data_IF_343506779965
#
_entry.id   IF_343506779965
#
_cell.length_a   1.000
_cell.length_b   1.000
_cell.length_c   1.000
_cell.angle_alpha   90.00
_cell.angle_beta   90.00
_cell.angle_gamma   90.00
#
_symmetry.space_group_name_H-M   'P 1'
#
loop_
_entity.id
_entity.type
_entity.pdbx_description
1 polymer ?
#
# COMPACT_ATOMS: atom_id res chain seq x y z
N UNK A 1 32.12 -5.99 -16.53
CA UNK A 1 31.39 -7.27 -15.82
C UNK A 1 30.68 -6.65 -14.64
N UNK A 2 29.47 -7.28 -15.19
CA UNK A 2 28.02 -6.23 -13.88
C UNK A 2 28.14 -7.46 -12.71
N UNK A 3 28.76 -7.16 -11.70
CA UNK A 3 28.57 -7.69 -10.35
C UNK A 3 26.73 -8.05 -10.07
N UNK A 4 26.76 -9.91 -10.14
CA UNK A 4 25.86 -10.46 -10.01
C UNK A 4 25.23 -10.32 -8.66
N UNK A 5 23.96 -9.79 -8.04
CA UNK A 5 23.88 -9.85 -6.40
C UNK A 5 24.01 -10.94 -5.83
N UNK A 6 24.70 -11.69 -4.85
CA UNK A 6 25.04 -12.67 -3.98
C UNK A 6 23.88 -13.50 -4.14
N UNK A 7 22.81 -13.41 -4.23
CA UNK A 7 21.50 -14.06 -4.02
C UNK A 7 21.40 -14.93 -5.55
N UNK A 8 21.84 -14.33 -6.56
CA UNK A 8 21.80 -14.87 -7.45
C UNK A 8 22.44 -16.06 -7.83
N UNK A 9 23.69 -16.13 -7.63
CA UNK A 9 24.58 -17.17 -7.62
C UNK A 9 24.19 -18.37 -6.51
N UNK A 10 23.56 -18.00 -5.53
CA UNK A 10 23.23 -19.37 -4.58
C UNK A 10 22.36 -20.36 -5.38
N UNK A 11 21.20 -19.63 -6.10
CA UNK A 11 19.57 -19.98 -6.59
C UNK A 11 20.57 -20.98 -8.10
N UNK A 12 21.20 -20.21 -9.16
CA UNK A 12 22.27 -20.75 -9.94
C UNK A 12 22.66 -21.79 -9.86
N UNK A 13 23.31 -22.02 -8.95
CA UNK A 13 24.34 -23.59 -8.38
C UNK A 13 23.25 -24.53 -7.42
N UNK A 14 22.24 -24.06 -7.33
CA UNK A 14 21.21 -25.38 -6.99
C UNK A 14 20.05 -25.75 -8.46
N UNK A 15 19.98 -24.90 -9.44
CA UNK A 15 19.39 -24.98 -10.51
C UNK A 15 20.47 -26.35 -10.99
N UNK A 16 21.90 -25.67 -11.22
CA UNK A 16 22.56 -26.37 -12.21
C UNK A 16 23.21 -27.92 -11.92
N UNK A 17 23.13 -27.89 -10.29
CA UNK A 17 23.06 -29.58 -9.20
C UNK A 17 21.78 -30.17 -9.85
N UNK A 18 20.72 -29.52 -9.59
CA UNK A 18 19.41 -30.43 -9.97
C UNK A 18 19.16 -30.84 -11.68
N UNK A 19 19.70 -30.01 -12.49
CA UNK A 19 19.81 -30.26 -13.77
C UNK A 19 20.61 -31.19 -14.16
N UNK A 20 22.29 -31.31 -13.35
CA UNK A 20 23.07 -32.53 -13.89
C UNK A 20 22.44 -33.87 -13.05
N UNK A 21 21.85 -33.78 -11.73
CA UNK A 21 21.43 -34.96 -11.07
C UNK A 21 20.40 -35.96 -12.25
N UNK A 22 19.38 -35.58 -12.78
CA UNK A 22 19.12 -35.52 -13.46
C UNK A 22 19.44 -36.03 -15.07
N UNK A 23 20.13 -34.86 -15.65
CA UNK A 23 20.80 -36.04 -16.78
C UNK A 23 21.43 -36.81 -16.43
N UNK A 24 22.38 -37.11 -15.39
CA UNK A 24 22.98 -38.68 -15.49
C UNK A 24 22.25 -39.54 -14.73
N UNK A 25 21.32 -39.26 -14.54
CA UNK A 25 19.87 -40.46 -14.51
C UNK A 25 19.49 -40.43 -15.52
N UNK A 26 19.73 -40.00 -16.56
CA UNK A 26 18.76 -40.15 -17.78
C UNK A 26 19.94 -41.09 -18.51
N UNK A 27 20.99 -40.55 -18.61
CA UNK A 27 22.32 -41.33 -19.10
C UNK A 27 22.46 -42.64 -18.05
N UNK A 28 22.13 -42.77 -17.07
CA UNK A 28 22.31 -43.84 -16.31
C UNK A 28 21.17 -44.68 -16.79
N UNK A 29 20.22 -44.66 -16.81
CA UNK A 29 18.60 -45.20 -17.50
C UNK A 29 18.95 -45.40 -19.10
N UNK A 30 19.58 -44.95 -19.69
CA UNK A 30 19.98 -45.23 -21.09
C UNK A 30 20.87 -45.94 -21.48
N UNK A 31 22.00 -46.22 -20.39
CA UNK A 31 23.17 -47.41 -21.13
C UNK A 31 22.40 -49.05 -20.12
N UNK A 32 21.41 -48.74 -19.54
CA UNK A 32 21.06 -49.95 -18.76
C UNK A 32 19.81 -50.35 -19.67
N UNK A 33 19.15 -49.91 -20.13
CA UNK A 33 18.01 -50.48 -21.31
C UNK A 33 18.32 -50.86 -22.77
N UNK A 34 17.97 -51.58 -23.42
CA UNK A 34 17.96 -51.99 -24.79
C UNK A 34 16.40 -51.53 -24.56
N UNK A 35 16.11 -50.31 -25.67
CA UNK A 35 14.86 -49.41 -25.71
C UNK A 35 13.98 -50.62 -26.81
N UNK A 36 13.12 -51.55 -26.20
CA UNK A 36 12.27 -51.96 -26.47
C UNK A 36 10.62 -51.22 -25.83
N UNK A 37 10.23 -50.64 -26.39
CA UNK A 37 8.65 -49.61 -26.60
C UNK A 37 8.08 -50.36 -25.48
N UNK A 38 8.17 -50.40 -24.48
CA UNK A 38 6.58 -50.47 -23.54
C UNK A 38 6.49 -49.83 -21.95
N UNK A 39 5.71 -49.29 -21.94
CA UNK A 39 5.56 -48.24 -20.36
C UNK A 39 6.46 -48.56 -19.24
N UNK A 40 7.49 -47.43 -19.66
CA UNK A 40 8.12 -47.37 -18.43
C UNK A 40 7.61 -46.39 -17.05
N UNK A 41 7.96 -47.61 -16.16
CA UNK A 41 7.43 -47.09 -14.65
C UNK A 41 8.64 -46.24 -13.92
N UNK A 42 8.24 -44.70 -14.37
CA UNK A 42 8.82 -43.69 -13.74
C UNK A 42 9.06 -43.28 -12.20
N UNK A 43 7.97 -44.47 -11.62
CA UNK A 43 7.87 -43.68 -10.17
C UNK A 43 9.06 -44.30 -9.46
N UNK A 44 9.83 -44.91 -9.45
CA UNK A 44 10.94 -45.05 -9.10
C UNK A 44 12.60 -44.45 -8.92
N UNK A 45 12.26 -43.68 -10.73
CA UNK A 45 13.02 -42.65 -10.85
C UNK A 45 13.32 -41.42 -10.03
N UNK A 46 11.39 -41.03 -10.30
CA UNK A 46 10.83 -39.43 -9.42
C UNK A 46 11.40 -39.68 -8.08
N UNK A 47 10.94 -40.98 -7.92
CA UNK A 47 11.14 -40.84 -5.95
C UNK A 47 12.78 -40.97 -5.62
N UNK A 48 13.55 -41.96 -6.56
CA UNK A 48 15.07 -41.75 -6.40
C UNK A 48 15.90 -39.98 -6.47
N UNK A 49 15.39 -39.45 -7.27
CA UNK A 49 16.16 -37.92 -7.48
C UNK A 49 15.60 -37.08 -6.19
N UNK A 50 14.25 -37.43 -6.10
CA UNK A 50 13.34 -36.78 -4.84
C UNK A 50 14.32 -37.23 -3.76
N UNK A 51 14.36 -38.18 -3.30
CA UNK A 51 15.14 -38.61 -2.01
C UNK A 51 16.65 -37.80 -1.93
N UNK A 52 17.22 -37.92 -3.29
CA UNK A 52 18.57 -37.55 -3.46
C UNK A 52 18.60 -35.55 -3.39
N UNK A 53 17.91 -35.19 -3.61
CA UNK A 53 17.54 -34.05 -3.39
C UNK A 53 16.90 -33.46 -1.91
N UNK A 54 16.55 -33.74 -1.53
CA UNK A 54 16.43 -33.53 -0.01
C UNK A 54 17.46 -34.24 0.73
N UNK A 55 18.73 -34.77 0.97
CA UNK A 55 19.74 -35.06 1.31
C UNK A 55 20.57 -34.53 1.04
N UNK A 56 20.77 -34.14 0.03
CA UNK A 56 21.99 -32.94 -0.54
C UNK A 56 21.78 -31.64 -0.17
N UNK A 57 19.90 -31.10 0.45
CA UNK A 57 19.60 -29.77 0.90
C UNK A 57 19.58 -30.12 2.41
N UNK A 58 19.41 -31.24 3.20
CA UNK A 58 19.73 -31.61 4.70
C UNK A 58 21.48 -30.86 4.82
N UNK A 59 22.44 -31.60 3.88
CA UNK A 59 23.54 -31.36 4.52
C UNK A 59 23.79 -30.10 4.26
N UNK A 60 23.56 -29.16 3.16
CA UNK A 60 23.67 -27.64 3.06
C UNK A 60 23.73 -27.34 4.33
N UNK A 61 22.25 -27.27 4.44
CA UNK A 61 21.46 -26.52 6.03
C UNK A 61 22.04 -26.62 7.64
N UNK A 62 22.89 -28.28 7.60
CA UNK A 62 23.17 -28.48 8.40
C UNK A 62 24.66 -27.94 8.39
N UNK A 63 25.55 -27.73 7.41
CA UNK A 63 26.47 -26.88 6.99
C UNK A 63 26.71 -25.59 7.50
N UNK A 64 25.57 -24.93 7.28
CA UNK A 64 25.34 -23.23 7.54
C UNK A 64 24.83 -22.89 8.73
N UNK A 65 24.41 -24.00 9.22
CA UNK A 65 24.10 -23.86 10.95
C UNK A 65 25.33 -24.12 11.80
N UNK A 66 26.16 -24.57 11.39
CA UNK A 66 27.25 -25.28 12.17
C UNK A 66 28.20 -23.87 12.15
N UNK A 67 28.46 -23.33 10.77
CA UNK A 67 29.20 -22.21 10.41
C UNK A 67 28.70 -20.80 11.08
N UNK A 68 27.26 -20.73 11.31
CA UNK A 68 26.51 -19.52 12.12
C UNK A 68 26.91 -19.67 13.68
N UNK A 69 26.75 -20.96 14.50
CA UNK A 69 26.87 -21.03 15.44
C UNK A 69 28.50 -20.57 16.05
N UNK A 70 29.45 -21.05 15.74
CA UNK A 70 30.88 -20.02 15.42
C UNK A 70 30.88 -18.76 15.91
N UNK A 71 30.22 -18.29 14.98
CA UNK A 71 30.10 -16.42 14.91
C UNK A 71 29.33 -15.99 16.04
N UNK A 72 28.74 -16.46 17.05
CA UNK A 72 27.60 -15.92 17.83
C UNK A 72 28.17 -16.33 19.17
N UNK A 73 29.15 -16.42 19.45
CA UNK A 73 29.80 -16.39 21.07
C UNK A 73 30.29 -15.52 21.93
N UNK A 74 29.81 -13.96 21.50
CA UNK A 74 30.15 -12.97 21.85
C UNK A 74 29.30 -11.85 21.52
N UNK A 75 28.13 -11.82 21.08
CA UNK A 75 27.09 -10.66 21.26
C UNK A 75 25.58 -10.68 21.61
N UNK A 76 25.43 -10.10 22.65
CA UNK A 76 23.89 -10.19 22.85
C UNK A 76 23.13 -9.42 22.15
N UNK A 77 21.62 -10.59 22.67
CA UNK A 77 20.74 -9.86 21.67
C UNK A 77 19.96 -8.39 21.87
N UNK A 78 20.58 -7.58 21.02
CA UNK A 78 19.92 -6.66 20.51
C UNK A 78 18.04 -6.46 20.03
N UNK A 79 17.54 -6.03 20.83
CA UNK A 79 15.79 -6.53 20.32
C UNK A 79 15.55 -5.18 19.37
N UNK A 80 15.61 -6.01 18.52
CA UNK A 80 14.83 -5.11 17.26
C UNK A 80 13.47 -5.01 17.49
N UNK A 81 13.42 -3.43 18.14
CA UNK A 81 11.80 -3.10 18.12
C UNK A 81 11.71 -1.95 17.08
N UNK A 82 11.76 -2.22 15.60
CA UNK A 82 11.23 -1.34 14.24
C UNK A 82 10.16 -1.72 13.51
N UNK A 83 9.15 -1.74 14.85
CA UNK A 83 7.44 -1.87 14.54
C UNK A 83 7.09 -1.03 14.81
N UNK A 84 7.27 0.23 14.19
CA UNK A 84 6.39 1.49 14.45
C UNK A 84 6.00 2.02 12.96
N UNK A 85 4.96 1.10 12.37
CA UNK A 85 4.55 1.11 11.37
C UNK A 85 3.17 2.26 11.52
N UNK A 86 3.30 3.64 11.86
CA UNK A 86 2.37 4.61 12.34
C UNK A 86 1.91 4.28 10.89
N UNK A 87 0.58 4.34 10.26
CA UNK A 87 -0.46 4.64 9.06
C UNK A 87 -0.25 6.43 9.10
N UNK A 88 0.78 6.67 8.98
CA UNK A 88 0.29 8.80 9.32
C UNK A 88 0.03 9.33 7.54
N UNK A 89 -0.83 8.71 7.06
CA UNK A 89 -1.60 9.01 5.61
C UNK A 89 -2.02 10.62 5.95
N UNK A 90 -2.19 11.41 7.12
CA UNK A 90 -3.08 12.21 7.59
C UNK A 90 -2.90 13.50 7.36
N UNK A 91 -1.44 13.98 6.47
CA UNK A 91 -1.03 15.11 6.33
C UNK A 91 0.08 15.12 5.14
N UNK A 92 -0.95 15.22 3.63
CA UNK A 92 -0.08 15.60 2.33
C UNK A 92 0.30 16.57 2.70
N UNK A 93 1.71 16.96 2.49
CA UNK A 93 2.53 18.00 2.16
C UNK A 93 1.66 18.52 0.84
N UNK A 94 0.94 19.66 1.19
CA UNK A 94 0.30 20.81 0.06
C UNK A 94 2.11 20.97 -0.52
N UNK A 95 2.35 20.25 -1.69
CA UNK A 95 3.48 20.30 -2.94
C UNK A 95 2.82 21.92 -3.46
N UNK A 96 3.19 23.31 -2.91
CA UNK A 96 3.75 23.88 -3.57
C UNK A 96 3.92 24.08 -4.78
N UNK A 97 3.56 23.65 -6.00
CA UNK A 97 3.67 23.41 -7.42
C UNK A 97 4.56 25.25 -7.68
N UNK A 98 5.92 24.90 -7.51
CA UNK A 98 6.09 26.23 -7.93
C UNK A 98 5.92 26.40 -9.25
N UNK A 99 5.00 27.78 -9.50
CA UNK A 99 4.37 27.78 -11.08
C UNK A 99 5.68 27.88 -11.58
N UNK A 100 5.55 27.00 -12.65
CA UNK A 100 6.72 27.08 -13.95
C UNK A 100 6.04 28.24 -15.03
N UNK A 101 7.49 29.16 -15.06
CA UNK A 101 7.25 30.31 -15.21
C UNK A 101 6.82 29.96 -17.17
N UNK A 102 5.89 30.15 -17.32
CA UNK A 102 5.27 29.88 -18.65
C UNK A 102 5.24 31.07 -19.00
N UNK A 103 5.61 31.70 -20.40
CA UNK A 103 5.68 32.49 -20.92
C UNK A 103 4.42 33.65 -21.14
N UNK A 104 4.94 34.80 -21.82
CA UNK A 104 3.23 35.53 -21.90
C UNK A 104 2.40 35.04 -23.03
N UNK A 105 1.27 34.29 -22.23
CA UNK A 105 0.42 34.54 -23.58
C UNK A 105 -0.96 35.40 -23.41
N UNK A 106 -1.18 35.74 -24.76
CA UNK A 106 -1.97 36.63 -25.09
C UNK A 106 -3.16 36.28 -24.57
N UNK A 107 -3.74 37.73 -23.85
CA UNK A 107 -5.12 37.61 -23.26
C UNK A 107 -6.13 37.50 -24.82
N UNK A 108 -7.04 36.62 -24.08
CA UNK A 108 -8.04 36.57 -24.73
C UNK A 108 -9.56 36.60 -23.74
N UNK A 109 -10.43 37.72 -23.78
CA UNK A 109 -11.48 38.08 -23.30
C UNK A 109 -12.37 36.50 -23.35
N UNK A 110 -12.38 36.41 -21.96
CA UNK A 110 -13.87 34.87 -21.98
C UNK A 110 -14.51 35.50 -20.75
N UNK A 111 -15.50 36.13 -21.03
CA UNK A 111 -16.93 36.77 -19.81
C UNK A 111 -17.44 35.02 -19.64
N UNK A 112 -17.03 34.30 -18.79
CA UNK A 112 -17.96 32.83 -18.62
C UNK A 112 -18.83 33.26 -16.96
N UNK A 113 -20.02 32.93 -17.50
CA UNK A 113 -20.84 32.90 -15.97
C UNK A 113 -20.21 32.85 -14.66
N UNK A 114 -20.59 33.48 -13.56
CA UNK A 114 -20.27 33.01 -12.24
C UNK A 114 -21.60 32.03 -11.93
N UNK A 115 -21.47 30.20 -11.82
CA UNK A 115 -22.30 30.13 -11.57
C UNK A 115 -22.13 29.31 -9.89
N UNK A 116 -22.65 30.25 -9.62
CA UNK A 116 -22.88 29.86 -8.01
C UNK A 116 -22.93 28.13 -7.35
N UNK A 117 -21.75 28.12 -7.03
CA UNK A 117 -21.19 27.05 -6.34
C UNK A 117 -22.11 26.92 -4.96
N UNK A 118 -22.39 25.47 -4.64
CA UNK A 118 -23.27 25.66 -3.41
C UNK A 118 -21.85 25.57 -2.32
N UNK A 119 -22.24 26.18 -1.75
CA UNK A 119 -21.39 26.32 -0.03
C UNK A 119 -21.08 25.05 0.55
N UNK A 120 -19.53 25.35 0.13
CA UNK A 120 -18.71 24.16 0.34
C UNK A 120 -18.73 23.69 2.18
N UNK A 121 -19.80 23.32 2.84
CA UNK A 121 -19.36 23.05 4.07
C UNK A 121 -17.91 22.84 4.38
N UNK A 122 -17.45 23.37 4.67
CA UNK A 122 -16.29 23.82 5.47
C UNK A 122 -16.31 23.33 6.28
N UNK A 123 -16.18 21.80 6.20
CA UNK A 123 -15.81 20.65 7.56
C UNK A 123 -15.68 21.37 8.58
N UNK A 124 -16.10 22.22 9.79
CA UNK A 124 -15.52 22.12 11.15
C UNK A 124 -14.47 21.91 11.50
N UNK A 125 -13.78 20.61 11.38
CA UNK A 125 -12.43 19.83 11.66
C UNK A 125 -10.99 20.85 10.82
N UNK A 126 -11.13 21.26 9.68
CA UNK A 126 -10.18 22.37 8.66
C UNK A 126 -9.75 23.42 10.07
N UNK A 127 -10.75 23.77 10.68
CA UNK A 127 -10.47 25.44 11.66
C UNK A 127 -9.74 24.79 12.53
N UNK A 128 -10.39 23.91 13.37
CA UNK A 128 -10.08 23.21 15.00
C UNK A 128 -8.55 22.91 14.28
N UNK A 129 -8.30 21.88 13.09
CA UNK A 129 -6.52 21.52 12.68
C UNK A 129 -5.81 22.51 12.38
N UNK A 130 -6.22 23.73 12.04
CA UNK A 130 -5.64 24.84 11.53
C UNK A 130 -5.16 25.64 13.05
N UNK A 131 -5.69 25.91 14.24
CA UNK A 131 -5.81 26.35 15.17
C UNK A 131 -5.11 25.85 16.04
N UNK A 132 -4.95 24.62 16.24
CA UNK A 132 -3.74 23.42 16.62
C UNK A 132 -2.17 24.14 16.04
N UNK A 133 -2.46 23.70 14.78
CA UNK A 133 -1.78 24.16 14.54
C UNK A 133 -0.51 25.53 14.76
N UNK A 134 -1.52 26.47 14.85
CA UNK A 134 -0.94 27.38 14.98
C UNK A 134 -0.74 28.17 16.59
N UNK A 135 -1.44 27.48 17.00
CA UNK A 135 -0.96 27.15 18.82
C UNK A 135 0.21 26.42 18.86
N UNK A 136 0.64 25.16 18.79
CA UNK A 136 1.44 24.50 18.46
C UNK A 136 2.93 25.15 17.98
N UNK A 137 2.57 25.54 16.92
CA UNK A 137 3.88 27.04 16.44
C UNK A 137 4.38 28.19 17.14
N UNK A 138 2.72 28.85 17.69
CA UNK A 138 3.35 30.26 18.33
C UNK A 138 4.10 29.57 20.28
N UNK A 139 3.75 28.60 20.12
CA UNK A 139 4.71 27.55 21.40
C UNK A 139 5.97 26.82 21.03
N UNK A 140 6.14 27.52 19.93
CA UNK A 140 7.77 26.81 19.00
C UNK A 140 7.76 25.28 18.56
N UNK A 141 6.76 24.73 19.06
CA UNK A 141 7.17 23.73 18.88
C UNK A 141 6.74 22.61 17.35
N UNK A 142 7.04 23.83 16.19
CA UNK A 142 6.80 23.05 14.73
C UNK A 142 7.88 23.36 14.07
N UNK A 143 9.12 23.17 14.91
CA UNK A 143 10.97 23.68 14.19
C UNK A 143 11.74 23.09 14.50
N UNK A 144 12.38 21.77 14.16
CA UNK A 144 13.13 20.86 15.50
C UNK A 144 14.53 22.05 15.59
N UNK A 145 14.50 22.70 14.64
CA UNK A 145 16.33 23.66 15.13
C UNK A 145 15.31 24.36 16.19
N UNK A 146 14.77 24.64 16.59
CA UNK A 146 14.42 25.93 17.79
C UNK A 146 13.67 24.77 19.16
N UNK A 147 13.65 23.71 18.98
CA UNK A 147 13.34 22.88 20.20
C UNK A 147 14.13 23.17 21.56
N UNK A 148 13.47 23.71 22.66
CA UNK A 148 13.71 23.46 23.72
C UNK A 148 14.05 22.00 24.56
N UNK A 149 14.90 21.15 25.23
CA UNK A 149 15.00 19.96 25.40
C UNK A 149 14.78 20.31 27.19
N UNK A 150 14.12 19.38 27.73
CA UNK A 150 14.20 19.25 29.56
C UNK A 150 15.15 19.20 29.59
N UNK A 151 15.86 19.90 30.89
CA UNK A 151 17.05 19.83 31.81
C UNK A 151 16.93 18.68 32.20
N UNK A 152 17.98 17.09 32.17
CA UNK A 152 17.66 16.07 32.56
C UNK A 152 17.48 15.85 34.14
N UNK A 153 18.07 16.76 35.08
CA UNK A 153 17.94 16.76 36.30
C UNK A 153 16.73 17.29 36.67
N UNK A 154 15.91 18.30 35.93
CA UNK A 154 14.22 18.26 36.30
C UNK A 154 13.44 17.26 35.92
N UNK A 155 13.46 16.52 34.63
CA UNK A 155 13.23 15.63 34.44
C UNK A 155 13.29 14.48 35.46
N UNK A 156 14.40 13.73 35.53
CA UNK A 156 14.58 13.05 36.81
C UNK A 156 13.96 13.45 38.37
N UNK A 157 14.43 14.88 38.75
CA UNK A 157 13.17 15.13 39.76
C UNK A 157 11.87 14.81 39.77
N UNK A 158 11.12 15.49 38.57
CA UNK A 158 9.83 15.00 38.60
C UNK A 158 9.58 14.00 38.41
N UNK A 159 10.18 12.95 38.00
CA UNK A 159 10.15 11.33 37.56
C UNK A 159 10.37 10.44 38.99
N UNK A 160 10.49 11.01 39.89
CA UNK A 160 11.84 10.71 41.33
C UNK A 160 10.61 10.95 41.76
N UNK A 161 10.29 12.21 42.28
CA UNK A 161 9.81 12.81 43.56
C UNK A 161 8.38 13.60 43.41
N UNK A 162 8.30 13.85 42.32
CA UNK A 162 7.11 14.84 41.51
C UNK A 162 7.64 16.09 41.68
N UNK A 163 8.17 16.43 41.95
CA UNK A 163 9.07 18.12 42.44
C UNK A 163 9.36 18.69 41.08
N UNK A 164 8.75 20.09 41.12
CA UNK A 164 8.77 20.53 39.84
C UNK A 164 8.18 20.14 38.75
N UNK A 165 7.96 20.52 37.78
CA UNK A 165 7.14 19.78 36.27
C UNK A 165 7.21 21.10 35.30
N UNK A 166 6.86 20.60 34.02
CA UNK A 166 6.66 20.88 32.54
C UNK A 166 5.82 22.44 32.90
N UNK A 167 6.55 22.94 31.98
CA UNK A 167 5.61 24.86 31.87
C UNK A 167 4.72 24.28 30.73
N UNK A 168 3.43 24.90 30.85
CA UNK A 168 2.54 24.59 28.80
C UNK A 168 3.11 26.45 28.95
N UNK A 169 3.77 27.39 29.22
CA UNK A 169 4.20 28.34 28.80
C UNK A 169 5.33 28.55 27.60
N UNK A 170 6.61 27.57 28.26
CA UNK A 170 7.15 27.42 27.59
C UNK A 170 7.55 25.74 27.96
N UNK A 171 7.21 25.16 27.03
CA UNK A 171 6.96 23.33 26.92
C UNK A 171 8.39 23.63 26.18
N UNK A 172 9.17 22.89 27.45
CA UNK A 172 10.33 21.65 27.50
C UNK A 172 9.80 20.28 27.16
N UNK A 173 10.04 19.46 26.40
CA UNK A 173 9.60 18.14 26.15
C UNK A 173 10.93 17.30 26.43
N UNK A 174 11.43 16.50 26.72
CA UNK A 174 12.50 15.61 26.93
C UNK A 174 12.35 14.38 25.62
N UNK A 175 12.64 15.05 24.25
CA UNK A 175 12.58 14.31 23.11
C UNK A 175 13.53 13.02 22.80
N UNK A 176 13.83 12.91 23.03
CA UNK A 176 14.68 11.81 23.89
C UNK A 176 14.09 10.61 23.90
N UNK A 177 12.73 10.58 25.22
CA UNK A 177 12.06 9.90 25.77
C UNK A 177 10.86 9.76 25.24
N UNK A 178 9.98 8.96 25.18
CA UNK A 178 8.96 8.88 24.03
C UNK A 178 7.41 9.69 25.01
N UNK A 179 6.89 10.03 24.25
CA UNK A 179 5.53 10.49 24.63
C UNK A 179 4.88 10.15 25.93
N UNK A 180 4.84 8.76 26.29
CA UNK A 180 4.53 8.22 27.43
C UNK A 180 5.17 8.29 28.33
N UNK A 181 6.16 8.84 28.41
CA UNK A 181 7.25 9.05 29.87
C UNK A 181 6.20 9.97 30.70
N UNK A 182 7.04 10.25 31.81
CA UNK A 182 5.48 10.83 33.14
C UNK A 182 5.99 12.37 32.35
N UNK A 183 7.22 13.08 32.19
CA UNK A 183 7.33 14.86 32.01
C UNK A 183 6.37 14.67 30.70
N UNK A 184 6.84 13.88 29.77
CA UNK A 184 5.95 14.14 28.33
C UNK A 184 4.38 14.40 28.34
N UNK A 185 4.32 13.07 28.90
CA UNK A 185 2.55 13.01 29.48
C UNK A 185 2.04 14.00 29.90
N UNK A 186 3.00 14.55 31.25
CA UNK A 186 2.17 15.40 31.77
C UNK A 186 2.65 17.19 31.13
N UNK A 187 3.29 17.64 30.48
CA UNK A 187 3.39 18.23 29.54
C UNK A 187 2.35 18.49 28.40
N UNK A 188 1.78 17.12 27.39
CA UNK A 188 0.98 16.79 26.44
C UNK A 188 -0.26 17.22 26.94
N UNK A 189 -0.71 16.95 28.62
CA UNK A 189 -2.15 17.37 29.43
C UNK A 189 -2.40 18.89 29.50
N UNK A 190 -1.16 19.49 30.04
CA UNK A 190 -1.31 20.90 30.61
C UNK A 190 -1.22 21.75 28.65
N UNK A 191 -0.46 21.11 28.01
CA UNK A 191 -0.74 21.86 26.03
C UNK A 191 -1.98 21.63 26.17
N UNK A 192 -2.75 20.22 26.32
CA UNK A 192 -4.36 20.30 25.68
C UNK A 192 -5.24 21.14 26.47
N UNK A 193 -5.10 20.91 27.83
CA UNK A 193 -6.07 21.78 28.69
C UNK A 193 -6.03 23.49 28.14
N UNK A 194 -4.75 24.17 28.15
CA UNK A 194 -4.29 25.09 27.60
C UNK A 194 -5.06 25.64 26.51
N UNK A 195 -4.97 24.25 25.54
CA UNK A 195 -5.62 24.34 23.78
C UNK A 195 -7.56 24.36 24.01
N UNK A 196 -7.64 23.84 24.84
CA UNK A 196 -9.66 23.38 25.08
C UNK A 196 -9.58 24.57 25.49
N UNK A 197 -8.82 25.73 26.64
CA UNK A 197 -9.59 27.13 26.89
C UNK A 197 -9.72 27.53 25.75
N UNK A 198 -8.69 27.85 24.61
CA UNK A 198 -8.13 28.60 23.51
C UNK A 198 -9.94 28.50 22.49
N UNK A 199 -10.08 26.86 22.24
CA UNK A 199 -11.28 26.22 22.21
C UNK A 199 -12.59 27.01 22.56
N UNK A 200 -12.82 26.81 23.61
CA UNK A 200 -14.03 27.22 24.49
C UNK A 200 -14.31 28.58 24.25
N UNK A 201 -13.22 29.90 24.07
CA UNK A 201 -13.44 31.19 23.69
C UNK A 201 -13.78 31.38 22.11
N UNK A 202 -13.50 30.14 21.04
CA UNK A 202 -13.86 30.53 19.79
C UNK A 202 -15.02 29.58 19.50
N UNK A 203 -16.23 30.75 20.03
CA UNK A 203 -17.94 30.05 19.66
C UNK A 203 -17.72 29.11 18.21
N UNK A 204 -18.59 28.50 19.05
CA UNK A 204 -19.17 27.13 17.75
C UNK A 204 -18.10 26.44 17.47
N UNK A 205 -16.85 26.39 17.94
CA UNK A 205 -15.69 24.88 17.74
C UNK A 205 -15.65 23.94 18.62
N UNK A 206 -16.60 23.97 19.37
CA UNK A 206 -16.11 22.79 20.83
C UNK A 206 -17.52 22.02 20.24
N UNK A 207 -16.91 20.71 19.58
CA UNK A 207 -17.79 19.38 19.36
C UNK A 207 -17.35 18.46 20.77
N UNK A 208 -17.68 17.21 21.00
CA UNK A 208 -17.98 16.54 21.87
C UNK A 208 -16.43 16.03 22.11
N UNK A 209 -15.85 16.08 20.56
CA UNK A 209 -14.63 15.60 20.34
C UNK A 209 -13.49 16.22 20.70
N UNK A 210 -13.43 17.57 20.32
CA UNK A 210 -12.75 18.48 20.65
C UNK A 210 -12.67 18.53 21.89
N UNK A 211 -13.35 19.13 22.47
CA UNK A 211 -13.80 18.77 24.27
C UNK A 211 -13.41 17.36 25.02
N UNK A 212 -12.64 16.51 24.46
CA UNK A 212 -12.18 15.57 25.23
C UNK A 212 -10.89 15.65 25.23
N UNK A 213 -10.48 15.66 26.21
CA UNK A 213 -8.57 16.23 26.85
C UNK A 213 -7.80 14.79 26.35
N UNK A 214 -8.22 13.52 26.86
CA UNK A 214 -7.50 12.26 26.35
C UNK A 214 -6.80 12.63 24.66
N UNK A 215 -8.53 12.74 24.33
CA UNK A 215 -8.52 13.11 22.57
C UNK A 215 -7.16 13.39 21.70
N UNK A 216 -7.52 15.15 22.65
CA UNK A 216 -6.44 16.02 22.41
C UNK A 216 -4.68 15.56 22.88
N UNK A 217 -4.80 15.26 23.45
CA UNK A 217 -3.22 14.39 24.07
C UNK A 217 -2.99 14.10 22.85
N UNK A 218 -3.59 12.73 22.54
CA UNK A 218 -3.45 11.82 21.40
C UNK A 218 -3.09 12.77 20.37
N UNK A 219 -3.96 13.81 19.72
CA UNK A 219 -3.97 14.24 18.37
C UNK A 219 -2.70 15.25 18.84
N UNK A 220 -2.11 16.17 19.75
CA UNK A 220 -1.00 16.78 20.03
C UNK A 220 0.18 15.83 19.47
N UNK A 221 0.37 14.59 20.72
CA UNK A 221 1.24 13.80 20.47
C UNK A 221 1.59 13.35 19.17
N UNK A 222 0.83 12.52 18.62
CA UNK A 222 0.81 12.45 17.14
C UNK A 222 1.49 13.82 16.08
N UNK A 223 1.28 14.99 16.11
CA UNK A 223 1.74 15.88 15.63
C UNK A 223 2.73 15.90 15.92
N UNK A 224 3.41 15.84 16.85
CA UNK A 224 4.85 16.19 17.48
C UNK A 224 5.54 14.64 16.96
N UNK A 225 5.33 13.76 17.31
CA UNK A 225 5.91 13.43 16.87
C UNK A 225 6.49 12.62 15.75
N UNK A 226 6.43 13.57 14.63
CA UNK A 226 7.16 13.76 13.65
C UNK A 226 8.38 14.93 13.97
N UNK A 227 8.04 15.36 14.90
CA UNK A 227 9.26 16.71 15.08
C UNK A 227 9.91 15.61 15.99
N UNK A 228 9.59 15.19 16.83
CA UNK A 228 10.39 14.47 18.29
C UNK A 228 11.11 13.28 16.96
N UNK A 229 10.66 12.65 15.50
CA UNK A 229 11.50 11.78 14.91
C UNK A 229 12.20 13.19 14.01
N UNK A 230 12.01 13.80 13.52
CA UNK A 230 13.07 14.88 12.51
C UNK A 230 14.16 15.31 14.10
N UNK A 231 14.00 15.56 14.90
CA UNK A 231 15.16 16.10 15.83
C UNK A 231 15.81 14.79 16.44
N UNK A 232 15.35 13.59 16.35
CA UNK A 232 16.53 12.41 16.92
C UNK A 232 17.42 12.36 15.27
N UNK A 233 16.43 12.44 14.36
CA UNK A 233 17.52 11.97 12.95
C UNK A 233 18.36 13.30 12.55
N UNK A 234 18.69 14.58 13.50
CA UNK A 234 19.03 15.47 13.74
C UNK A 234 20.50 15.44 14.24
N UNK A 235 20.28 14.65 15.41
CA UNK A 235 21.25 14.67 16.44
C UNK A 235 22.32 13.69 15.92
N UNK A 236 23.73 14.01 16.21
CA UNK A 236 24.75 12.58 15.46
C UNK A 236 24.41 11.39 16.37
N UNK A 237 24.63 10.35 15.76
CA UNK A 237 24.66 9.03 16.55
C UNK A 237 25.49 9.26 17.97
N UNK A 238 24.57 8.57 18.61
CA UNK A 238 25.68 8.62 20.32
C UNK A 238 27.42 8.12 20.20
N UNK A 239 27.74 8.99 21.19
CA UNK A 239 29.25 8.34 21.28
C UNK A 239 29.12 6.63 21.72
N UNK A 240 29.87 5.75 21.03
CA UNK A 240 30.07 4.01 20.81
C UNK A 240 28.98 3.88 20.02
N UNK A 241 28.01 4.48 19.32
CA UNK A 241 27.35 4.17 18.75
C UNK A 241 28.35 3.22 17.00
N UNK A 242 27.79 2.24 16.41
CA UNK A 242 28.42 1.37 15.23
C UNK A 242 27.85 2.10 14.07
N UNK A 243 27.00 3.23 14.03
CA UNK A 243 26.33 3.72 12.98
C UNK A 243 27.26 5.11 12.49
N UNK A 244 27.95 4.98 11.43
CA UNK A 244 28.62 5.74 10.82
C UNK A 244 27.88 7.14 10.57
N UNK A 245 28.08 8.69 9.92
CA UNK A 245 27.05 9.58 9.84
C UNK A 245 26.92 9.37 8.68
N UNK A 246 27.37 9.19 7.43
CA UNK A 246 27.61 8.57 6.72
C UNK A 246 26.31 7.02 6.44
N UNK A 247 26.45 6.37 7.11
CA UNK A 247 25.42 5.11 7.43
C UNK A 247 24.13 5.84 7.83
N UNK A 248 24.20 6.48 8.57
CA UNK A 248 22.59 7.26 9.27
C UNK A 248 22.15 8.12 8.36
N UNK A 249 22.86 9.19 7.05
CA UNK A 249 22.45 9.50 6.05
C UNK A 249 21.92 8.67 4.64
N UNK A 250 22.77 7.47 4.71
CA UNK A 250 22.13 6.83 3.88
C UNK A 250 20.81 6.24 4.45
N UNK A 251 20.55 5.62 5.71
CA UNK A 251 19.22 5.29 6.32
C UNK A 251 18.31 5.86 6.39
N UNK A 252 18.52 7.29 6.43
CA UNK A 252 17.61 8.84 6.43
C UNK A 252 16.66 8.20 5.26
N UNK A 253 17.47 8.41 4.24
CA UNK A 253 17.46 8.89 2.37
C UNK A 253 16.75 7.49 2.42
N UNK A 254 17.10 6.74 2.86
CA UNK A 254 16.43 5.09 2.42
C UNK A 254 14.77 5.09 2.95
N UNK A 255 14.67 5.36 4.59
CA UNK A 255 13.70 5.91 4.75
C UNK A 255 12.34 6.82 4.09
N UNK A 256 13.28 7.72 3.81
CA UNK A 256 12.39 8.91 3.01
C UNK A 256 11.86 8.12 1.93
N UNK A 257 12.65 8.01 0.67
CA UNK A 257 12.69 7.34 -0.13
C UNK A 257 11.17 6.20 -0.06
N UNK A 258 11.78 5.15 0.91
CA UNK A 258 9.99 4.74 1.26
C UNK A 258 9.27 4.95 1.78
N UNK A 259 9.02 6.27 2.31
CA UNK A 259 8.04 6.91 3.01
C UNK A 259 7.07 7.14 1.45
N UNK A 260 8.34 8.50 0.38
CA UNK A 260 7.62 8.78 -0.62
C UNK A 260 6.99 7.34 -1.71
N UNK A 261 7.31 6.80 -1.70
CA UNK A 261 7.04 5.44 -2.64
C UNK A 261 5.50 4.90 -1.96
N UNK A 262 5.31 4.89 -0.53
CA UNK A 262 4.29 4.29 -0.27
C UNK A 262 3.09 5.42 -0.21
N UNK A 263 3.26 6.76 0.36
CA UNK A 263 2.70 7.82 -0.30
C UNK A 263 2.32 8.02 -1.77
N UNK A 264 3.08 7.72 -2.48
CA UNK A 264 2.45 7.77 -3.84
C UNK A 264 1.68 6.31 -4.37
N UNK A 265 2.02 5.43 -4.23
CA UNK A 265 0.66 4.27 -3.83
C UNK A 265 0.12 4.31 -3.36
N UNK A 266 -0.76 5.23 -2.52
CA UNK A 266 -1.58 5.36 -1.71
C UNK A 266 -2.70 6.72 -2.46
N UNK A 267 -1.65 7.51 -2.45
CA UNK A 267 -2.52 8.50 -3.73
C UNK A 267 -2.95 8.19 -4.73
N UNK A 268 -2.24 7.19 -5.78
CA UNK A 268 -2.69 6.54 -6.59
C UNK A 268 -4.07 5.70 -6.42
N UNK A 269 -3.95 4.69 -5.18
CA UNK A 269 -5.22 3.73 -4.61
C UNK A 269 -6.57 4.55 -4.61
N UNK A 270 -6.67 5.65 -3.94
CA UNK A 270 -7.02 6.56 -3.79
C UNK A 270 -7.61 7.37 -4.97
N UNK A 271 -6.88 7.23 -6.31
CA UNK A 271 -7.37 7.76 -6.96
C UNK A 271 -8.15 7.21 -8.41
N UNK A 272 -7.91 5.60 -7.75
CA UNK A 272 -8.51 4.13 -8.30
C UNK A 272 -9.53 4.19 -7.97
N UNK A 273 -9.96 4.45 -6.29
CA UNK A 273 -11.38 4.72 -5.63
C UNK A 273 -12.06 5.31 -6.30
N UNK A 274 -11.48 6.72 -6.82
CA UNK A 274 -12.21 7.96 -6.79
C UNK A 274 -12.64 7.86 -8.61
N UNK A 275 -11.86 6.98 -8.69
CA UNK A 275 -11.98 7.43 -10.76
C UNK A 275 -13.28 6.44 -10.96
N UNK A 276 -13.43 5.32 -10.27
CA UNK A 276 -14.20 4.31 -10.12
C UNK A 276 -15.80 4.82 -9.68
N UNK A 277 -15.49 5.49 -9.09
CA UNK A 277 -16.91 5.96 -8.48
C UNK A 277 -17.34 7.22 -9.19
N UNK A 278 -16.44 7.76 -10.37
CA UNK A 278 -16.97 8.49 -11.31
C UNK A 278 -17.18 7.57 -12.33
N UNK A 279 -16.56 6.84 -12.76
CA UNK A 279 -17.58 5.63 -13.85
C UNK A 279 -18.85 5.28 -13.23
N UNK A 280 -18.50 4.52 -12.40
CA UNK A 280 -20.21 4.04 -11.93
C UNK A 280 -21.15 5.29 -11.68
N UNK A 281 -21.21 6.45 -10.91
CA UNK A 281 -21.70 7.62 -11.27
C UNK A 281 -22.31 7.87 -12.79
N UNK A 282 -21.56 8.25 -13.61
CA UNK A 282 -21.79 8.74 -14.97
C UNK A 282 -22.36 7.62 -15.96
N UNK A 283 -22.62 6.16 -15.59
CA UNK A 283 -22.76 5.33 -16.13
C UNK A 283 -24.35 4.36 -15.72
N UNK A 284 -24.42 5.28 -14.74
CA UNK A 284 -25.73 4.40 -13.70
C UNK A 284 -27.01 4.29 -14.53
N UNK A 285 -27.39 5.30 -15.35
CA UNK A 285 -28.95 4.68 -15.90
C UNK A 285 -28.76 4.06 -17.36
N UNK A 286 -27.22 3.82 -17.38
CA UNK A 286 -27.42 2.81 -18.50
C UNK A 286 -28.08 1.26 -18.12
N UNK A 287 -27.74 0.86 -16.69
CA UNK A 287 -27.90 -0.69 -16.01
C UNK A 287 -28.27 -0.16 -14.74
N UNK A 288 -29.23 0.30 -14.61
CA UNK A 288 -28.87 0.88 -12.31
C UNK A 288 -28.94 -0.45 -11.85
N UNK A 289 -29.41 -1.79 -12.36
CA UNK A 289 -29.55 -2.52 -11.06
C UNK A 289 -27.99 -2.71 -11.38
N UNK A 290 -27.20 -3.47 -12.11
CA UNK A 290 -25.85 -3.33 -12.76
C UNK A 290 -25.10 -2.73 -11.77
N UNK A 291 -25.20 -1.50 -12.06
CA UNK A 291 -24.85 0.16 -11.61
C UNK A 291 -24.71 0.20 -9.91
N UNK A 292 -26.10 -0.30 -9.49
CA UNK A 292 -26.15 0.13 -7.85
C UNK A 292 -25.63 -1.44 -7.30
N UNK A 293 -25.48 -2.44 -7.71
CA UNK A 293 -25.03 -3.52 -7.04
C UNK A 293 -23.22 -3.34 -7.21
N UNK A 294 -22.12 -2.57 -8.29
CA UNK A 294 -21.63 -2.21 -7.96
C UNK A 294 -20.76 -1.35 -7.74
N UNK A 295 -21.70 -0.15 -7.28
CA UNK A 295 -21.64 0.60 -6.13
C UNK A 295 -21.45 -0.01 -4.59
N UNK A 296 -22.54 -0.59 -4.20
CA UNK A 296 -22.49 -1.22 -2.99
C UNK A 296 -20.76 -2.02 -2.93
N UNK A 297 -20.35 -2.80 -3.76
CA UNK A 297 -19.22 -3.52 -3.88
C UNK A 297 -18.22 -2.66 -3.60
N UNK A 298 -18.26 -1.18 -4.79
CA UNK A 298 -16.67 -0.15 -4.55
C UNK A 298 -16.68 0.43 -3.12
N UNK A 299 -18.25 0.72 -2.47
CA UNK A 299 -18.34 1.05 -1.26
C UNK A 299 -18.07 0.48 -0.22
N UNK A 300 -17.97 -1.10 -0.09
CA UNK A 300 -17.60 -2.11 0.72
C UNK A 300 -15.91 -2.18 0.57
N UNK A 301 -15.92 -1.76 -0.47
CA UNK A 301 -14.05 -2.18 -0.54
C UNK A 301 -13.44 -1.01 -0.16
N UNK A 302 -14.12 0.24 -0.08
CA UNK A 302 -13.48 1.45 0.21
C UNK A 302 -12.13 1.07 -0.70
N UNK A 303 -11.02 2.50 -0.18
CA UNK A 303 -9.86 2.97 -0.79
C UNK A 303 -8.82 1.73 -0.76
N UNK A 304 -8.66 0.64 0.84
CA UNK A 304 -8.47 -0.40 0.99
C UNK A 304 -8.48 -1.39 0.11
N UNK A 305 -9.33 -1.10 -0.78
CA UNK A 305 -9.92 -2.74 -1.66
C UNK A 305 -9.67 -2.80 -3.61
N UNK A 306 -9.30 -1.20 -3.34
CA UNK A 306 -8.07 -0.85 -4.59
C UNK A 306 -6.93 -1.48 -4.94
N UNK A 307 -6.47 -2.01 -5.80
CA UNK A 307 -5.24 -2.44 -5.96
C UNK A 307 -4.04 -1.38 -6.48
N UNK A 308 -3.08 -1.07 -5.66
CA UNK A 308 -2.18 -0.16 -6.14
C UNK A 308 -1.41 -0.32 -7.77
N UNK A 309 -0.90 0.37 -8.22
CA UNK A 309 -0.63 0.80 -9.48
C UNK A 309 0.95 0.94 -9.62
N UNK A 310 1.35 0.17 -9.83
CA UNK A 310 2.73 0.06 -9.99
C UNK A 310 3.60 0.91 -11.49
N UNK A 311 4.15 1.87 -11.33
CA UNK A 311 4.94 2.62 -12.34
C UNK A 311 6.79 2.16 -12.11
N UNK A 312 6.73 0.88 -12.32
CA UNK A 312 8.27 0.26 -12.06
C UNK A 312 9.90 0.36 -13.14
N UNK A 313 9.06 1.14 -13.96
CA UNK A 313 9.99 2.02 -14.80
C UNK A 313 10.54 3.12 -15.34
N UNK A 314 10.06 4.10 -14.42
CA UNK A 314 10.24 5.30 -14.56
C UNK A 314 11.39 6.33 -14.63
N UNK A 315 12.35 4.87 -13.77
CA UNK A 315 14.10 4.84 -13.87
C UNK A 315 14.90 4.84 -15.32
N UNK A 316 14.23 4.07 -15.91
CA UNK A 316 14.70 3.93 -17.16
C UNK A 316 14.21 4.55 -18.73
N UNK A 317 14.12 5.70 -18.59
CA UNK A 317 13.26 6.72 -19.69
C UNK A 317 13.68 6.19 -21.34
N UNK A 318 13.67 4.88 -21.22
CA UNK A 318 13.85 4.33 -22.46
C UNK A 318 12.76 3.76 -23.27
N UNK A 319 11.85 3.21 -21.85
CA UNK A 319 11.02 2.22 -22.15
C UNK A 319 9.48 3.12 -21.90
N UNK A 320 8.74 2.79 -22.93
CA UNK A 320 6.81 3.37 -22.78
C UNK A 320 6.63 3.14 -21.28
N UNK A 321 6.25 4.09 -20.92
CA UNK A 321 4.95 4.05 -19.34
C UNK A 321 4.10 2.78 -19.73
N UNK A 322 4.07 2.05 -18.92
CA UNK A 322 3.65 0.71 -19.02
C UNK A 322 2.64 0.80 -17.12
N UNK A 323 2.09 0.67 -17.19
CA UNK A 323 1.12 0.86 -15.70
C UNK A 323 0.79 -0.72 -15.41
N UNK A 324 1.39 -1.06 -13.98
CA UNK A 324 1.04 -2.71 -13.59
C UNK A 324 0.29 -2.06 -12.72
N UNK A 325 -0.98 -3.29 -12.82
CA UNK A 325 -1.80 -3.74 -11.63
C UNK A 325 -0.97 -4.36 -10.30
N UNK A 326 -0.78 -3.89 -9.62
CA UNK A 326 -0.17 -4.81 -7.99
C UNK A 326 -1.72 -5.96 -7.52
N UNK A 327 -1.33 -6.88 -8.05
CA UNK A 327 -2.91 -7.94 -7.32
C UNK A 327 -2.63 -7.73 -6.10
N UNK A 328 -4.30 -7.77 -5.81
CA UNK A 328 -4.25 -8.12 -3.89
C UNK A 328 -4.20 -9.47 -3.67
N UNK A 329 -3.18 -10.44 -2.86
CA UNK A 329 -3.39 -11.77 -2.77
C UNK A 329 -5.30 -12.12 -2.03
N UNK A 330 -5.55 -11.64 -1.32
CA UNK A 330 -6.59 -11.86 -0.50
C UNK A 330 -7.66 -11.28 -1.64
N UNK A 331 -7.72 -10.49 -2.48
CA UNK A 331 -9.27 -10.48 -3.23
C UNK A 331 -9.41 -11.51 -4.20
N UNK A 332 -10.30 -12.16 -4.45
CA UNK A 332 -11.07 -12.71 -5.58
C UNK A 332 -10.96 -12.58 -6.27
N UNK A 333 -10.01 -13.25 -7.61
CA UNK A 333 -10.17 -13.63 -9.08
C UNK A 333 -11.33 -12.22 -9.71
N UNK A 334 -12.57 -12.99 -9.48
CA UNK A 334 -13.35 -12.77 -10.07
C UNK A 334 -14.07 -11.37 -9.95
N UNK A 335 -13.99 -10.81 -8.45
CA UNK A 335 -13.83 -9.56 -8.29
C UNK A 335 -12.70 -8.59 -9.13
N UNK A 336 -11.63 -8.90 -9.26
CA UNK A 336 -10.41 -8.38 -10.09
C UNK A 336 -10.63 -8.20 -11.65
N UNK A 337 -11.55 -9.13 -11.79
CA UNK A 337 -11.93 -9.22 -13.29
C UNK A 337 -12.86 -8.56 -13.42
N UNK A 338 -14.09 -7.98 -12.78
CA UNK A 338 -15.48 -7.39 -12.93
C UNK A 338 -14.71 -6.03 -12.86
N UNK A 339 -13.47 -5.74 -11.93
CA UNK A 339 -13.25 -4.31 -11.81
C UNK A 339 -12.30 -3.81 -13.46
N UNK A 340 -11.79 -5.14 -14.28
CA UNK A 340 -11.25 -4.81 -15.52
C UNK A 340 -12.20 -4.17 -16.12
N UNK A 341 -13.07 -5.32 -16.57
CA UNK A 341 -14.28 -5.04 -17.32
C UNK A 341 -14.75 -3.33 -17.06
N UNK A 342 -15.17 -3.31 -15.83
CA UNK A 342 -15.45 -1.57 -15.33
C UNK A 342 -14.38 -0.41 -15.90
N UNK A 343 -13.20 -0.71 -15.64
CA UNK A 343 -12.30 0.41 -16.07
C UNK A 343 -11.88 -0.18 -17.81
N UNK A 344 -12.45 -0.86 -18.68
CA UNK A 344 -11.61 -0.86 -19.96
C UNK A 344 -13.49 -0.24 -20.39
N UNK A 345 -14.46 -0.17 -19.79
CA UNK A 345 -15.84 0.70 -20.15
C UNK A 345 -15.14 2.51 -20.31
N UNK A 346 -14.23 2.88 -19.11
CA UNK A 346 -14.17 3.75 -19.05
C UNK A 346 -15.17 5.09 -18.45
N UNK A 347 -14.85 6.36 -18.61
CA UNK A 347 -15.82 7.33 -18.73
C UNK A 347 -17.04 6.99 -19.78
N UNK A 348 -17.21 8.29 -20.14
CA UNK A 348 -17.84 8.30 -21.65
C UNK A 348 -17.11 9.16 -22.24
N UNK A 349 -16.82 8.92 -23.33
CA UNK A 349 -15.91 9.96 -24.17
C UNK A 349 -15.91 10.74 -24.52
N UNK A 350 -16.85 11.55 -23.82
CA UNK A 350 -17.58 13.10 -23.82
C UNK A 350 -16.77 14.05 -23.72
N UNK A 351 -15.21 13.94 -22.88
CA UNK A 351 -14.63 14.55 -22.70
C UNK A 351 -13.67 15.45 -23.82
N UNK A 352 -13.52 16.67 -24.27
CA UNK A 352 -13.08 17.04 -25.49
C UNK A 352 -11.45 17.06 -25.60
N UNK A 353 -10.89 16.87 -24.10
CA UNK A 353 -9.30 17.70 -23.53
C UNK A 353 -9.22 16.27 -23.86
N UNK A 354 -7.72 16.88 -25.14
CA UNK A 354 -6.48 15.77 -25.86
C UNK A 354 -5.80 16.12 -24.47
N UNK A 355 -5.51 15.21 -23.26
CA UNK A 355 -4.55 14.83 -22.39
C UNK A 355 -3.41 13.72 -23.29
N UNK A 356 -2.76 13.77 -22.20
CA UNK A 356 -1.91 12.41 -22.63
C UNK A 356 -2.63 11.25 -22.96
N UNK A 357 -2.34 10.43 -23.71
CA UNK A 357 -2.24 9.01 -24.40
C UNK A 357 -2.64 8.34 -23.01
N UNK A 358 -3.10 7.47 -22.69
CA UNK A 358 -3.74 6.68 -21.30
C UNK A 358 -2.58 5.75 -21.62
N UNK A 359 -1.34 5.58 -20.52
CA UNK A 359 -0.67 4.72 -20.46
C UNK A 359 -1.55 3.35 -20.51
N UNK A 360 -0.42 2.41 -21.34
CA UNK A 360 -0.97 0.55 -21.54
C UNK A 360 -1.07 0.29 -20.09
N UNK A 361 -2.43 -0.72 -19.87
CA UNK A 361 -1.85 -1.48 -18.27
C UNK A 361 -2.22 -2.81 -18.36
N UNK A 362 -1.20 -3.01 -17.84
CA UNK A 362 -0.96 -4.65 -17.28
C UNK A 362 -2.22 -5.30 -16.55
N UNK A 363 -2.77 -6.11 -16.92
CA UNK A 363 -3.71 -6.62 -15.62
C UNK A 363 -2.94 -7.55 -14.71
N UNK A 364 -2.32 -8.47 -15.73
CA UNK A 364 -1.10 -9.51 -15.18
C UNK A 364 -0.50 -9.01 -14.16
N UNK A 365 -0.81 -9.58 -12.59
CA UNK A 365 0.25 -8.74 -11.23
C UNK A 365 1.33 -9.51 -11.63
N UNK A 366 2.58 -8.39 -11.26
CA UNK A 366 4.05 -9.16 -11.07
C UNK A 366 3.94 -10.00 -9.42
N UNK A 367 4.23 -11.55 -10.17
CA UNK A 367 4.40 -12.26 -8.30
C UNK A 367 4.83 -11.79 -7.31
N UNK A 368 6.41 -11.12 -8.01
CA UNK A 368 7.27 -10.90 -7.41
C UNK A 368 7.14 -9.70 -6.13
N UNK A 369 6.13 -8.94 -6.15
CA UNK A 369 5.83 -7.69 -5.66
C UNK A 369 4.60 -7.70 -4.15
N UNK A 370 3.79 -8.77 -3.96
CA UNK A 370 3.34 -8.82 -2.97
C UNK A 370 2.92 -7.66 -2.41
N UNK A 371 2.02 -6.85 -2.04
CA UNK A 371 1.69 -6.21 -1.10
C UNK A 371 1.07 -6.53 0.15
N UNK A 372 1.55 -5.92 1.42
CA UNK A 372 1.41 -6.13 3.12
C UNK A 372 0.28 -5.41 2.71
N UNK A 373 -1.06 -5.19 2.08
CA UNK A 373 -2.46 -4.53 2.98
C UNK A 373 -3.32 -5.81 3.44
N UNK A 374 -3.31 -5.22 4.48
CA UNK A 374 -4.22 -5.96 5.12
C UNK A 374 -5.71 -5.97 4.47
N UNK A 375 -6.42 -7.65 4.78
CA UNK A 375 -7.79 -7.84 4.23
C UNK A 375 -8.69 -7.08 5.05
N UNK A 376 -9.57 -6.45 4.49
CA UNK A 376 -10.99 -5.88 4.80
C UNK A 376 -11.97 -6.94 5.91
N UNK A 377 -12.13 -6.64 6.72
CA UNK A 377 -12.77 -7.56 7.34
C UNK A 377 -14.40 -7.07 6.81
N UNK A 378 -14.96 -8.62 7.40
CA UNK A 378 -16.55 -8.44 6.79
C UNK A 378 -16.93 -8.13 5.28
N UNK A 379 -15.79 -8.88 4.94
CA UNK A 379 -16.96 -8.66 3.82
C UNK A 379 -17.47 -10.06 3.39
N UNK A 380 -18.51 -10.24 2.23
CA UNK A 380 -18.92 -11.21 1.78
C UNK A 380 -17.40 -12.42 1.55
N UNK A 381 -17.62 -13.81 1.78
CA UNK A 381 -17.36 -14.99 1.74
C UNK A 381 -16.29 -14.83 -0.13
N UNK A 382 -16.92 -14.22 -0.59
CA UNK A 382 -16.75 -14.88 -2.35
C UNK A 382 -16.07 -14.05 -2.76
N UNK A 383 -15.80 -12.40 -1.59
CA UNK A 383 -14.56 -11.59 -2.18
C UNK A 383 -13.34 -11.90 -1.55
N UNK A 384 -13.42 -12.70 -0.81
CA UNK A 384 -11.83 -13.54 -0.55
C UNK A 384 -11.76 -14.47 -1.34
N UNK A 385 -9.84 -14.26 -2.24
CA UNK A 385 -9.77 -15.36 -2.49
C UNK A 385 -9.51 -16.42 -1.43
N UNK A 386 -9.99 -18.04 -2.16
CA UNK A 386 -10.51 -19.19 -1.42
C UNK A 386 -8.60 -19.61 -0.76
N UNK A 387 -8.09 -19.43 -1.32
CA UNK A 387 -6.49 -20.26 -1.29
C UNK A 387 -5.24 -19.27 -0.31
N UNK A 388 -5.97 -18.10 -0.54
CA UNK A 388 -5.38 -16.82 0.55
C UNK A 388 -6.03 -17.49 1.88
N UNK A 389 -7.57 -17.14 1.77
CA UNK A 389 -8.11 -17.58 3.19
C UNK A 389 -7.52 -19.03 3.72
N UNK A 390 -7.76 -20.20 2.95
CA UNK A 390 -7.97 -21.12 3.88
C UNK A 390 -5.58 -21.50 4.09
N UNK A 391 -5.11 -20.80 3.95
CA UNK A 391 -3.75 -20.02 3.81
C UNK A 391 -3.83 -19.36 5.96
N UNK A 392 -4.97 -18.75 5.93
CA UNK A 392 -4.84 -17.74 7.60
C UNK A 392 -5.33 -18.41 8.26
N UNK A 393 -4.42 -17.98 9.60
CA UNK A 393 -4.54 -18.57 10.76
C UNK A 393 -6.20 -18.68 11.43
N UNK A 394 -6.80 -19.85 12.29
CA UNK A 394 -8.02 -19.63 12.62
C UNK A 394 -8.49 -18.46 13.18
N UNK A 395 -7.31 -17.81 14.32
CA UNK A 395 -7.59 -16.36 14.40
C UNK A 395 -7.75 -15.24 13.50
N UNK A 396 -7.20 -15.53 12.63
CA UNK A 396 -7.02 -14.40 11.61
C UNK A 396 -8.19 -14.51 11.19
N UNK A 397 -8.74 -15.87 10.89
CA UNK A 397 -10.06 -15.98 10.28
C UNK A 397 -11.25 -15.50 11.11
N UNK A 398 -11.11 -15.40 12.36
CA UNK A 398 -12.14 -14.97 13.21
C UNK A 398 -12.05 -13.45 13.31
N UNK A 399 -11.27 -12.84 13.17
CA UNK A 399 -10.77 -10.92 13.35
C UNK A 399 -11.39 -11.03 11.78
N UNK A 400 -11.53 -11.43 11.03
CA UNK A 400 -11.54 -11.22 9.51
C UNK A 400 -13.58 -11.04 9.12
N UNK A 401 -14.32 -12.60 10.10
CA UNK A 401 -15.48 -12.63 10.13
C UNK A 401 -16.64 -12.20 8.78
N UNK A 402 -16.01 -13.56 8.11
CA UNK A 402 -16.98 -13.25 6.77
C UNK A 402 -18.54 -12.97 6.61
N UNK A 403 -19.24 -11.83 5.94
CA UNK A 403 -20.74 -12.18 5.78
C UNK A 403 -20.79 -13.45 4.90
N UNK A 404 -21.95 -14.01 4.47
CA UNK A 404 -22.33 -14.92 3.42
C UNK A 404 -22.02 -14.24 1.92
N UNK A 405 -22.08 -15.18 1.08
CA UNK A 405 -22.13 -14.64 -0.10
C UNK A 405 -22.82 -13.59 -0.76
N UNK A 406 -22.34 -12.82 -1.62
CA UNK A 406 -23.11 -11.94 -2.36
C UNK A 406 -22.87 -12.05 -3.88
N UNK A 407 -23.66 -12.59 -4.54
CA UNK A 407 -23.83 -12.45 -6.06
C UNK A 407 -22.88 -11.12 -6.58
N UNK A 408 -22.23 -11.73 -7.43
CA UNK A 408 -21.40 -10.55 -7.69
C UNK A 408 -22.39 -10.63 -9.27
N UNK A 409 -22.27 -9.15 -9.85
CA UNK A 409 -23.01 -8.81 -10.91
C UNK A 409 -22.52 -9.44 -12.14
N UNK A 410 -23.07 -9.62 -12.78
CA UNK A 410 -23.10 -10.27 -14.28
C UNK A 410 -22.59 -9.43 -15.10
N UNK A 411 -21.60 -9.23 -15.47
CA UNK A 411 -21.75 -8.46 -16.90
C UNK A 411 -22.62 -8.52 -17.93
N UNK A 412 -23.81 -8.57 -17.86
CA UNK A 412 -24.94 -8.14 -19.19
C UNK A 412 -24.70 -7.33 -20.29
N UNK A 413 -23.37 -7.21 -20.56
CA UNK A 413 -22.62 -6.62 -21.56
C UNK A 413 -22.89 -7.36 -22.51
N UNK A 414 -24.01 -7.43 -23.46
CA UNK A 414 -23.95 -7.98 -25.09
C UNK A 414 -22.98 -6.84 -25.42
N UNK A 415 -21.92 -6.79 -25.93
CA UNK A 415 -21.30 -6.06 -26.64
C UNK A 415 -22.50 -5.26 -27.79
N UNK A 416 -22.92 -4.13 -27.90
CA UNK A 416 -23.93 -3.65 -28.88
C UNK A 416 -23.22 -4.33 -30.58
N UNK A 417 -22.28 -4.55 -30.47
CA UNK A 417 -21.74 -4.99 -32.12
C UNK A 417 -21.20 -6.87 -31.98
N UNK A 418 -22.07 -7.15 -31.11
CA UNK A 418 -21.80 -8.75 -31.53
C UNK A 418 -23.56 -9.05 -31.50
N UNK A 419 -24.16 -8.00 -31.31
CA UNK A 419 -25.77 -8.34 -31.51
C UNK A 419 -25.87 -8.81 -33.05
N UNK A 420 -25.30 -8.41 -33.92
CA UNK A 420 -25.51 -8.56 -35.62
C UNK A 420 -25.04 -10.21 -35.56
N UNK A 421 -24.64 -10.82 -34.53
CA UNK A 421 -24.59 -12.48 -35.06
C UNK A 421 -25.67 -13.17 -34.03
N UNK A 422 -26.97 -12.63 -33.62
CA UNK A 422 -27.54 -14.19 -33.28
C UNK A 422 -28.37 -14.48 -34.55
N UNK A 423 -27.45 -15.50 -34.78
CA UNK A 423 -28.12 -16.19 -36.23
C UNK A 423 -28.89 -17.01 -35.34
N UNK A 424 -30.04 -16.46 -35.45
CA UNK A 424 -31.56 -17.49 -35.08
C UNK A 424 -31.72 -18.56 -35.83
N UNK A 425 -30.46 -19.71 -35.57
CA UNK A 425 -31.03 -21.23 -36.18
C UNK A 425 -32.74 -21.19 -36.24
N UNK A 426 -33.11 -21.14 -37.14
CA UNK A 426 -34.47 -21.73 -37.59
C UNK A 426 -34.30 -22.85 -38.07
N UNK A 427 -34.76 -23.59 -36.63
CA UNK A 427 -34.61 -24.82 -36.99
C UNK A 427 -35.78 -25.40 -37.59
N UNK A 428 -35.85 -25.22 -39.16
CA UNK A 428 -36.90 -25.81 -39.63
C UNK A 428 -36.81 -27.12 -40.31
N UNK A 429 -37.98 -28.23 -39.61
CA UNK A 429 -37.61 -28.98 -40.09
C UNK A 429 -37.92 -29.68 -40.94
N UNK A 430 -37.50 -29.27 -41.68
CA UNK A 430 -37.03 -30.05 -43.11
C UNK A 430 -35.82 -29.92 -43.67
N UNK A 431 -35.04 -30.88 -44.14
CA UNK A 431 -33.64 -30.88 -44.38
C UNK A 431 -32.85 -30.23 -45.26
N UNK A 432 -32.90 -29.53 -45.72
CA UNK A 432 -31.87 -28.39 -46.36
C UNK A 432 -31.08 -27.41 -46.13
N UNK A 433 -29.41 -28.15 -46.14
CA UNK A 433 -28.13 -27.28 -45.37
C UNK A 433 -27.88 -26.21 -46.59
N UNK A 434 -28.14 -24.66 -46.30
CA UNK A 434 -27.62 -23.48 -47.09
C UNK A 434 -26.22 -23.05 -46.35
N UNK A 435 -25.59 -23.21 -47.10
CA UNK A 435 -24.31 -22.84 -46.88
C UNK A 435 -23.93 -21.04 -46.78
N UNK A 436 -23.80 -20.63 -45.87
CA UNK A 436 -23.55 -19.43 -46.00
C UNK A 436 -22.02 -19.12 -46.32
N UNK A 437 -22.14 -18.65 -47.28
CA UNK A 437 -20.61 -17.63 -47.89
C UNK A 437 -20.56 -16.15 -47.19
N UNK A 438 -19.32 -16.45 -46.53
CA UNK A 438 -18.51 -15.23 -46.08
C UNK A 438 -18.06 -14.19 -47.09
N UNK A 439 -18.83 -13.11 -47.18
CA UNK A 439 -18.23 -11.85 -48.23
C UNK A 439 -17.38 -11.23 -47.13
N UNK A 440 -16.14 -11.27 -47.38
CA UNK A 440 -15.50 -10.30 -46.41
C UNK A 440 -15.21 -8.87 -47.40
N UNK A 441 -15.22 -7.79 -46.55
CA UNK A 441 -14.84 -6.66 -46.58
C UNK A 441 -13.77 -5.67 -45.75
#
# INVERSE_FOLDING_TARGET
MPDAAPGNLFWSGIFDMISKTVQAGIISAAQNHELHTQNINWTPLVSSISQTVHESIGAVLVEQSSSKRSKRRGKEPELNVDSDESDDDSMRPRYTSQPRKHGPRAKADNVRNVSTSPIVHVQHSDVEQSLLREFLQNKGLNQSAKLRIAPSHLVKAFTEDNNGGPSAETPEFDWFSPFTSPWNRELLFLLATVFKAILSKTSGLINEKWGNIPWLIKLIAKRLERVRTAYKNDLPPPPGSSESEDQKKLRIKQREERRLKNLRRNTRRKGTFDRRRDIIRERFNEDPGFWRQLKAIHEELGEAGMSSDDTETEEQGLSPKTVRRIPKVWINPAVSSLWESVEKIGRSSTSPHAGNSKCPRIFSGSMTTSTHTKAIPKLPSNFYDELWWKSQTRSDQVLLDRRPERALPQTVWCHPYLTILRIDTLTTAEGYCIGASFVGY
#
